data_IF_052439838596
#
_entry.id   IF_052439838596
#
_cell.length_a   1.000
_cell.length_b   1.000
_cell.length_c   1.000
_cell.angle_alpha   90.00
_cell.angle_beta   90.00
_cell.angle_gamma   90.00
#
_symmetry.space_group_name_H-M   'P 1'
#
loop_
_entity.id
_entity.type
_entity.pdbx_description
1 polymer ?
#
# COMPACT_ATOMS: atom_id res chain seq x y z
N UNK A 1 55.06 17.75 15.27
CA UNK A 1 53.96 19.02 15.31
C UNK A 1 53.90 19.28 13.55
N UNK A 2 52.27 18.98 13.22
CA UNK A 2 51.58 19.91 12.47
C UNK A 2 50.29 19.86 13.31
N UNK A 3 50.14 21.06 13.70
CA UNK A 3 48.85 21.51 13.98
C UNK A 3 47.60 21.55 12.56
N UNK A 4 46.44 20.66 12.95
CA UNK A 4 45.19 21.31 11.96
C UNK A 4 44.51 21.48 13.00
N UNK A 5 43.74 23.09 13.22
CA UNK A 5 43.02 23.22 14.07
C UNK A 5 42.24 22.94 12.99
N UNK A 6 41.04 22.13 13.34
CA UNK A 6 39.35 22.14 13.10
C UNK A 6 38.60 23.26 13.96
N UNK A 7 38.25 24.33 13.21
CA UNK A 7 37.17 24.65 13.76
C UNK A 7 35.84 24.79 13.05
N UNK A 8 34.84 23.97 13.35
CA UNK A 8 33.52 24.61 13.35
C UNK A 8 32.41 23.65 14.32
N UNK A 9 31.46 24.71 15.01
CA UNK A 9 30.78 23.70 16.00
C UNK A 9 29.18 23.19 15.28
N UNK A 10 29.33 22.08 14.91
CA UNK A 10 28.04 21.73 14.49
C UNK A 10 26.41 22.50 15.04
N UNK A 11 26.39 23.48 14.50
CA UNK A 11 24.86 23.84 15.33
C UNK A 11 24.25 22.65 15.38
N UNK A 12 23.60 22.26 16.67
CA UNK A 12 22.65 21.05 16.94
C UNK A 12 21.66 22.11 16.64
N UNK A 13 20.50 22.04 15.33
CA UNK A 13 19.47 22.14 15.22
C UNK A 13 18.44 22.02 16.13
N UNK A 14 17.62 22.49 17.42
CA UNK A 14 17.21 22.04 18.06
C UNK A 14 15.83 22.52 17.50
N UNK A 15 15.62 21.32 16.67
CA UNK A 15 13.79 21.03 16.00
C UNK A 15 12.97 20.29 17.47
N UNK A 16 12.15 20.79 17.91
CA UNK A 16 11.23 20.18 18.51
C UNK A 16 10.41 18.94 17.94
N UNK A 17 11.27 18.12 17.81
CA UNK A 17 10.88 16.43 17.43
C UNK A 17 9.18 16.45 18.69
N UNK A 18 8.05 16.14 17.63
CA UNK A 18 7.01 15.54 18.51
C UNK A 18 7.49 14.05 18.05
N UNK A 19 7.78 14.11 19.19
CA UNK A 19 8.36 12.60 19.99
C UNK A 19 6.95 11.82 19.54
N UNK A 20 7.23 10.57 18.70
CA UNK A 20 6.00 9.76 19.34
C UNK A 20 5.56 9.44 20.25
N UNK A 21 4.02 9.04 21.14
CA UNK A 21 3.99 9.86 22.41
C UNK A 21 4.04 8.43 23.10
N UNK A 22 5.13 7.92 23.11
CA UNK A 22 5.98 6.30 23.52
C UNK A 22 7.33 6.78 23.88
N UNK A 23 7.80 7.76 24.13
CA UNK A 23 9.03 7.99 24.21
C UNK A 23 9.15 8.22 26.22
N UNK A 24 9.52 6.80 26.24
CA UNK A 24 10.02 6.24 27.67
C UNK A 24 11.91 6.55 27.55
N UNK A 25 12.32 7.96 27.36
CA UNK A 25 13.45 8.01 28.14
C UNK A 25 14.47 7.04 29.15
N UNK A 26 15.47 6.47 29.38
CA UNK A 26 16.34 5.68 30.55
C UNK A 26 16.17 6.41 31.87
N UNK A 27 15.78 6.16 32.86
CA UNK A 27 16.14 7.11 34.00
C UNK A 27 18.14 6.96 33.85
N UNK A 28 17.79 8.34 34.44
CA UNK A 28 19.59 8.68 34.76
C UNK A 28 20.19 8.47 35.70
N UNK A 29 20.79 6.66 35.27
CA UNK A 29 21.67 6.02 35.86
C UNK A 29 23.11 7.01 35.91
N UNK A 30 23.68 7.25 36.39
CA UNK A 30 25.27 7.31 36.37
C UNK A 30 26.01 5.68 36.38
N UNK A 31 26.54 5.59 35.49
CA UNK A 31 27.03 4.60 35.10
C UNK A 31 27.11 3.63 34.44
N UNK A 32 27.64 2.77 33.89
CA UNK A 32 27.58 1.01 33.13
C UNK A 32 26.73 0.27 33.85
N UNK A 33 25.24 -0.16 33.53
CA UNK A 33 24.58 -1.21 34.25
C UNK A 33 24.93 -2.56 34.11
N UNK A 34 24.67 -3.40 35.13
CA UNK A 34 25.11 -5.26 35.10
C UNK A 34 24.07 -5.58 34.19
N UNK A 35 24.77 -6.40 33.45
CA UNK A 35 23.39 -7.09 32.75
C UNK A 35 22.14 -7.84 33.36
N UNK A 36 21.76 -7.90 34.35
CA UNK A 36 20.93 -8.25 35.35
C UNK A 36 19.74 -7.20 35.52
N UNK A 37 20.89 -5.78 35.85
CA UNK A 37 20.18 -4.37 36.04
C UNK A 37 19.49 -3.95 34.51
N UNK A 38 20.51 -4.36 33.58
CA UNK A 38 19.96 -4.05 32.12
C UNK A 38 19.15 -4.58 31.50
N UNK A 39 18.30 -5.90 32.18
CA UNK A 39 17.94 -6.67 31.58
C UNK A 39 16.66 -6.15 32.24
N UNK A 40 16.80 -6.10 33.80
CA UNK A 40 15.51 -5.20 34.42
C UNK A 40 14.98 -4.18 33.65
N UNK A 41 16.10 -3.34 33.42
CA UNK A 41 15.46 -1.64 33.03
C UNK A 41 15.38 -2.16 31.89
N UNK A 42 15.45 -2.80 30.70
CA UNK A 42 14.71 -3.37 29.19
C UNK A 42 13.29 -3.88 29.72
N UNK A 43 13.59 -4.91 30.12
CA UNK A 43 11.96 -5.12 30.38
C UNK A 43 10.78 -4.18 31.13
N UNK A 44 11.08 -2.82 31.88
CA UNK A 44 10.65 -1.89 32.17
C UNK A 44 10.36 -1.36 31.00
N UNK A 45 11.08 -0.88 30.43
CA UNK A 45 11.10 -0.04 29.04
C UNK A 45 10.50 -0.51 28.38
N UNK A 46 10.30 -1.75 27.65
CA UNK A 46 9.78 -2.16 27.14
C UNK A 46 7.78 -2.62 27.66
N UNK A 47 8.42 -2.35 28.56
CA UNK A 47 6.70 -2.94 29.52
C UNK A 47 6.24 -1.48 29.28
N UNK A 48 6.56 -0.51 29.96
CA UNK A 48 6.25 1.30 29.78
C UNK A 48 5.72 1.38 28.15
N UNK A 49 6.64 0.60 27.35
CA UNK A 49 5.96 1.23 26.01
C UNK A 49 4.99 -0.01 25.72
N UNK A 50 4.77 -1.21 25.85
CA UNK A 50 3.55 -1.91 25.50
C UNK A 50 2.51 -1.39 25.99
N UNK A 51 2.48 -0.60 27.17
CA UNK A 51 1.61 0.05 28.42
C UNK A 51 0.97 1.57 27.97
N UNK A 52 2.03 1.89 27.36
CA UNK A 52 1.89 3.28 26.21
C UNK A 52 1.27 3.29 24.89
N UNK A 53 1.44 1.99 24.08
CA UNK A 53 1.19 1.92 22.52
C UNK A 53 -0.52 1.62 22.44
N UNK A 54 -0.76 2.70 21.75
CA UNK A 54 -1.90 2.97 21.03
C UNK A 54 -1.59 1.87 19.80
N UNK A 55 -2.19 0.91 20.11
CA UNK A 55 -2.56 0.17 18.58
C UNK A 55 -3.51 0.91 17.44
N UNK A 56 -2.96 1.54 16.15
CA UNK A 56 -3.82 2.01 15.35
C UNK A 56 -4.99 1.07 14.97
N UNK A 57 -6.16 2.00 14.75
CA UNK A 57 -7.18 0.93 14.29
C UNK A 57 -7.83 1.28 13.27
N UNK A 58 -7.97 0.31 12.30
CA UNK A 58 -8.38 0.21 10.76
C UNK A 58 -9.86 -0.04 11.49
N UNK A 59 -10.76 1.07 10.47
CA UNK A 59 -12.39 0.29 10.86
C UNK A 59 -12.61 -0.41 10.11
N UNK A 60 -13.63 -1.85 10.56
CA UNK A 60 -13.83 -2.60 9.48
C UNK A 60 -15.49 -2.85 9.76
N UNK A 61 -16.23 -1.97 9.78
CA UNK A 61 -17.48 -1.73 9.35
C UNK A 61 -17.74 -1.50 7.79
N UNK A 62 -18.47 -2.69 7.68
CA UNK A 62 -19.32 -2.80 6.30
C UNK A 62 -19.85 -1.42 6.01
N UNK A 63 -19.16 -0.97 5.01
CA UNK A 63 -20.08 0.17 4.19
C UNK A 63 -20.64 0.19 2.66
N UNK A 64 -22.06 0.78 2.22
CA UNK A 64 -22.61 0.59 1.45
C UNK A 64 -21.96 0.99 0.17
N UNK A 65 -21.96 0.34 -0.86
CA UNK A 65 -21.24 0.79 -2.25
C UNK A 65 -22.03 2.34 -2.18
N UNK A 66 -21.38 3.23 -3.41
CA UNK A 66 -21.15 4.54 -3.83
C UNK A 66 -21.55 3.96 -5.23
N UNK A 67 -20.90 3.64 -5.57
CA UNK A 67 -20.81 3.20 -7.20
C UNK A 67 -20.60 1.37 -7.74
N UNK A 68 -21.83 0.31 -7.16
CA UNK A 68 -21.45 -1.18 -7.31
C UNK A 68 -20.79 -1.64 -8.84
N UNK A 69 -20.29 -2.58 -8.42
CA UNK A 69 -19.35 -3.06 -9.97
C UNK A 69 -20.39 -3.71 -10.41
N UNK A 70 -20.70 -4.10 -11.68
CA UNK A 70 -21.47 -5.41 -12.47
C UNK A 70 -21.35 -6.37 -12.10
N UNK A 71 -22.28 -6.92 -11.94
CA UNK A 71 -22.95 -7.90 -11.12
C UNK A 71 -21.89 -9.18 -12.07
N UNK A 72 -21.49 -10.31 -11.66
CA UNK A 72 -20.57 -11.15 -12.12
C UNK A 72 -21.10 -12.14 -13.16
N UNK A 73 -22.65 -12.06 -13.21
CA UNK A 73 -23.38 -12.77 -13.69
C UNK A 73 -24.42 -12.69 -14.50
N UNK A 74 -24.96 -12.74 -15.81
CA UNK A 74 -25.84 -12.32 -16.27
C UNK A 74 -27.00 -13.62 -16.33
N UNK A 75 -28.04 -13.56 -15.88
CA UNK A 75 -29.42 -15.01 -16.01
C UNK A 75 -30.02 -14.74 -16.90
N UNK A 76 -30.00 -15.69 -17.79
CA UNK A 76 -31.24 -15.23 -18.81
C UNK A 76 -32.31 -16.40 -18.52
N UNK A 77 -33.42 -16.09 -19.02
CA UNK A 77 -34.56 -17.09 -18.74
C UNK A 77 -35.34 -16.91 -19.87
N UNK A 78 -35.66 -18.50 -20.63
CA UNK A 78 -36.55 -18.10 -21.85
C UNK A 78 -38.16 -18.02 -21.05
N UNK A 79 -39.04 -17.39 -21.59
CA UNK A 79 -40.49 -17.19 -21.27
C UNK A 79 -41.07 -18.67 -21.55
N UNK A 80 -40.57 -18.55 -23.42
CA UNK A 80 -41.94 -19.86 -22.70
C UNK A 80 -41.14 -21.64 -22.75
N UNK A 81 -39.94 -21.52 -22.39
CA UNK A 81 -39.16 -22.58 -21.48
C UNK A 81 -39.98 -22.90 -20.29
N UNK A 82 -40.10 -21.51 -19.36
CA UNK A 82 -40.48 -21.54 -17.89
C UNK A 82 -41.84 -21.64 -18.30
N UNK A 83 -42.39 -20.86 -19.27
CA UNK A 83 -44.09 -21.13 -18.99
C UNK A 83 -44.45 -22.68 -19.22
N UNK A 84 -43.74 -23.13 -20.66
CA UNK A 84 -44.18 -25.09 -20.29
C UNK A 84 -43.87 -26.38 -19.13
N UNK A 85 -42.70 -25.40 -18.94
CA UNK A 85 -42.55 -26.44 -17.02
C UNK A 85 -43.64 -25.79 -15.96
N UNK A 86 -43.68 -24.59 -16.05
CA UNK A 86 -45.03 -24.38 -15.19
C UNK A 86 -46.33 -25.02 -15.35
N UNK A 87 -46.34 -24.92 -16.55
CA UNK A 87 -47.88 -25.76 -17.44
C UNK A 87 -47.74 -27.43 -16.27
N UNK A 88 -46.65 -28.05 -16.97
CA UNK A 88 -46.52 -28.96 -16.84
C UNK A 88 -46.96 -29.47 -15.13
N UNK A 89 -45.62 -28.47 -14.25
CA UNK A 89 -46.04 -28.72 -12.78
C UNK A 89 -47.23 -28.33 -12.20
N UNK A 90 -47.93 -27.28 -13.01
CA UNK A 90 -49.53 -26.92 -12.60
C UNK A 90 -50.27 -28.63 -12.68
N UNK A 91 -49.95 -28.95 -13.89
CA UNK A 91 -51.22 -30.93 -14.00
C UNK A 91 -50.45 -31.60 -13.17
N UNK A 92 -49.17 -31.83 -12.68
CA UNK A 92 -48.78 -33.23 -11.71
C UNK A 92 -48.84 -32.99 -10.62
N UNK A 93 -48.61 -31.32 -10.32
CA UNK A 93 -48.72 -30.87 -8.88
C UNK A 93 -49.52 -30.03 -8.00
N UNK A 94 -50.72 -30.03 -9.05
CA UNK A 94 -52.08 -29.04 -8.48
C UNK A 94 -52.60 -29.46 -7.20
N UNK A 95 -52.71 -29.49 -6.08
CA UNK A 95 -52.71 -27.68 -5.87
C UNK A 95 -51.59 -27.34 -5.25
N UNK A 96 -50.34 -27.96 -5.03
CA UNK A 96 -49.41 -27.44 -4.24
C UNK A 96 -47.98 -26.28 -4.96
N UNK A 97 -48.96 -25.26 -4.28
CA UNK A 97 -48.10 -23.79 -5.24
C UNK A 97 -46.82 -23.79 -5.14
N UNK A 98 -46.89 -24.01 -3.33
CA UNK A 98 -45.32 -23.53 -2.94
C UNK A 98 -44.14 -24.52 -4.07
N UNK A 99 -44.22 -26.01 -4.21
CA UNK A 99 -44.04 -26.36 -5.28
C UNK A 99 -43.83 -26.21 -6.69
N UNK A 100 -44.92 -25.75 -7.43
CA UNK A 100 -44.86 -25.33 -8.29
C UNK A 100 -44.39 -23.75 -8.65
N UNK A 101 -43.62 -23.02 -8.01
CA UNK A 101 -43.67 -21.87 -8.19
C UNK A 101 -42.01 -22.07 -7.69
N UNK A 102 -41.74 -23.23 -6.30
CA UNK A 102 -39.89 -23.40 -6.20
C UNK A 102 -39.35 -23.38 -7.56
N UNK A 103 -38.55 -22.63 -7.15
CA UNK A 103 -37.00 -22.63 -8.43
C UNK A 103 -35.67 -22.64 -7.55
N UNK A 104 -35.25 -24.23 -7.50
CA UNK A 104 -34.13 -24.30 -6.60
C UNK A 104 -32.78 -23.37 -7.21
N UNK A 105 -32.83 -22.08 -6.25
CA UNK A 105 -31.31 -21.65 -6.57
C UNK A 105 -31.47 -20.80 -4.68
N UNK A 106 -30.53 -21.59 -3.95
CA UNK A 106 -29.66 -21.35 -3.05
C UNK A 106 -29.66 -20.16 -2.60
N UNK A 107 -29.09 -19.34 -3.54
CA UNK A 107 -28.69 -17.93 -3.41
C UNK A 107 -30.42 -16.97 -3.61
N UNK A 108 -31.55 -17.38 -4.50
CA UNK A 108 -32.21 -17.02 -4.43
C UNK A 108 -32.31 -15.56 -5.64
N UNK A 109 -31.61 -16.23 -6.82
CA UNK A 109 -31.72 -16.06 -8.33
C UNK A 109 -33.37 -15.91 -8.79
N UNK A 110 -34.08 -16.72 -8.58
CA UNK A 110 -34.99 -17.03 -8.92
C UNK A 110 -36.11 -16.01 -7.81
N UNK A 111 -36.33 -16.30 -6.76
CA UNK A 111 -37.13 -15.61 -5.65
C UNK A 111 -37.75 -14.48 -6.25
N UNK A 112 -39.20 -14.40 -6.06
CA UNK A 112 -39.63 -12.84 -6.47
C UNK A 112 -41.05 -13.16 -6.87
N UNK A 113 -42.10 -11.67 -6.64
CA UNK A 113 -43.40 -12.66 -6.93
C UNK A 113 -43.84 -12.97 -8.50
N UNK A 114 -42.96 -13.49 -9.25
CA UNK A 114 -42.89 -13.85 -10.71
C UNK A 114 -42.13 -15.16 -10.83
N UNK A 115 -42.06 -15.50 -10.32
CA UNK A 115 -42.06 -17.21 -10.26
C UNK A 115 -40.78 -17.55 -11.29
N UNK A 116 -39.50 -16.56 -11.43
CA UNK A 116 -38.47 -16.81 -11.64
C UNK A 116 -38.64 -16.35 -13.13
N UNK A 117 -39.41 -15.49 -13.48
CA UNK A 117 -39.37 -14.92 -15.07
C UNK A 117 -38.50 -13.84 -14.81
N UNK A 118 -38.46 -12.89 -13.90
CA UNK A 118 -37.82 -11.55 -13.94
C UNK A 118 -36.21 -12.16 -12.78
N UNK A 119 -35.38 -12.70 -13.55
CA UNK A 119 -34.16 -13.57 -12.49
C UNK A 119 -33.29 -12.55 -11.90
N UNK A 120 -33.13 -11.99 -10.81
CA UNK A 120 -32.04 -11.35 -10.08
C UNK A 120 -30.57 -11.44 -9.97
N UNK A 121 -30.14 -11.26 -11.12
CA UNK A 121 -28.56 -11.83 -11.60
C UNK A 121 -27.32 -11.15 -10.58
N UNK A 122 -27.57 -9.88 -9.84
CA UNK A 122 -26.74 -9.55 -8.52
C UNK A 122 -26.66 -10.89 -7.35
N UNK A 123 -27.71 -11.72 -7.46
CA UNK A 123 -27.77 -12.72 -5.92
C UNK A 123 -26.68 -14.09 -6.76
N UNK A 124 -26.50 -14.01 -8.49
CA UNK A 124 -25.61 -15.40 -8.84
C UNK A 124 -24.32 -15.43 -8.67
N UNK A 125 -24.08 -16.73 -8.14
CA UNK A 125 -22.54 -16.96 -7.60
C UNK A 125 -21.97 -17.56 -9.11
N UNK A 126 -22.50 -18.55 -10.19
CA UNK A 126 -21.93 -18.61 -11.04
C UNK A 126 -22.27 -20.46 -10.54
N UNK A 127 -22.86 -20.70 -9.83
CA UNK A 127 -22.79 -22.52 -9.25
C UNK A 127 -23.34 -23.46 -10.80
N UNK A 128 -23.98 -22.78 -11.76
CA UNK A 128 -24.67 -23.40 -13.17
C UNK A 128 -25.64 -24.42 -12.46
N UNK A 129 -26.00 -24.80 -11.22
CA UNK A 129 -27.13 -25.67 -11.11
C UNK A 129 -28.07 -25.52 -12.00
N UNK A 130 -29.10 -24.39 -11.93
CA UNK A 130 -30.08 -24.16 -12.82
C UNK A 130 -30.25 -24.53 -14.20
N UNK A 131 -28.35 -24.05 -14.86
CA UNK A 131 -28.15 -24.11 -15.99
C UNK A 131 -28.42 -25.88 -16.77
N UNK A 132 -28.10 -26.74 -15.26
CA UNK A 132 -28.01 -27.87 -15.83
C UNK A 132 -29.04 -28.73 -15.68
N UNK A 133 -29.91 -28.22 -14.31
CA UNK A 133 -31.45 -28.71 -13.67
C UNK A 133 -32.30 -28.30 -15.47
N UNK A 134 -32.41 -27.04 -16.09
CA UNK A 134 -33.16 -26.69 -17.07
C UNK A 134 -32.52 -26.10 -18.20
N UNK A 135 -31.62 -26.69 -18.92
CA UNK A 135 -30.63 -26.18 -20.06
C UNK A 135 -31.43 -25.71 -20.98
N UNK A 136 -32.73 -26.37 -21.42
CA UNK A 136 -33.55 -25.47 -22.77
C UNK A 136 -34.26 -24.11 -22.62
N UNK A 137 -33.87 -23.47 -20.89
CA UNK A 137 -34.52 -21.92 -20.77
C UNK A 137 -33.41 -21.32 -19.91
N UNK A 138 -32.91 -21.72 -18.99
CA UNK A 138 -31.87 -20.87 -18.16
C UNK A 138 -30.41 -20.78 -18.88
N UNK A 139 -29.95 -19.65 -19.09
CA UNK A 139 -28.41 -19.59 -19.13
C UNK A 139 -27.73 -18.82 -17.87
N UNK A 140 -26.63 -19.03 -18.10
CA UNK A 140 -25.93 -17.90 -16.87
C UNK A 140 -24.81 -17.85 -17.75
N UNK A 141 -24.80 -16.41 -18.05
CA UNK A 141 -23.49 -15.68 -19.32
C UNK A 141 -22.53 -15.24 -18.04
N UNK A 142 -21.23 -15.06 -18.35
CA UNK A 142 -20.52 -13.54 -18.04
C UNK A 142 -20.95 -12.95 -18.41
N UNK A 143 -21.13 -11.23 -17.46
CA UNK A 143 -21.54 -10.29 -17.64
C UNK A 143 -20.17 -9.64 -18.19
N UNK A 144 -20.52 -9.19 -19.76
CA UNK A 144 -19.01 -8.42 -20.16
C UNK A 144 -18.89 -7.03 -20.02
N UNK A 145 -20.15 -6.15 -19.13
CA UNK A 145 -19.72 -4.94 -18.38
C UNK A 145 -18.51 -5.22 -17.28
N UNK A 146 -18.64 -5.46 -16.42
CA UNK A 146 -17.35 -6.73 -15.53
C UNK A 146 -16.31 -7.04 -16.30
N UNK A 147 -16.64 -7.50 -17.17
CA UNK A 147 -15.39 -8.17 -17.77
C UNK A 147 -14.26 -6.97 -18.99
N UNK A 148 -15.06 -6.44 -19.04
CA UNK A 148 -14.28 -4.74 -19.58
C UNK A 148 -13.67 -4.03 -18.36
N UNK A 149 -13.99 -4.04 -16.96
CA UNK A 149 -13.26 -3.73 -16.14
C UNK A 149 -11.54 -3.82 -16.17
N UNK A 150 -10.65 -3.30 -16.15
CA UNK A 150 -9.77 -2.76 -16.25
C UNK A 150 -8.62 -3.16 -16.95
N UNK A 151 -7.45 -3.90 -17.17
CA UNK A 151 -6.78 -4.07 -18.25
C UNK A 151 -5.97 -5.81 -18.49
N UNK A 152 -5.05 -5.91 -19.12
CA UNK A 152 -4.39 -7.04 -19.04
C UNK A 152 -3.46 -7.31 -17.82
N UNK A 153 -3.55 -6.43 -16.75
CA UNK A 153 -2.44 -6.70 -15.91
C UNK A 153 -3.69 -6.48 -14.36
N UNK A 154 -4.04 -5.31 -14.40
CA UNK A 154 -5.15 -4.60 -13.63
C UNK A 154 -6.36 -5.39 -13.83
N UNK A 155 -6.60 -6.74 -13.77
CA UNK A 155 -7.87 -7.15 -13.98
C UNK A 155 -9.04 -6.63 -13.27
N UNK A 156 -10.17 -7.02 -13.82
CA UNK A 156 -11.30 -6.58 -13.19
C UNK A 156 -11.40 -7.74 -11.91
N UNK A 157 -10.80 -9.11 -12.02
CA UNK A 157 -10.67 -9.32 -10.86
C UNK A 157 -9.99 -8.81 -9.62
N UNK A 158 -8.97 -8.25 -9.86
CA UNK A 158 -8.46 -7.24 -9.18
C UNK A 158 -9.08 -6.35 -8.51
N UNK A 159 -9.73 -5.48 -9.52
CA UNK A 159 -10.67 -4.36 -9.20
C UNK A 159 -11.67 -5.35 -8.21
N UNK A 160 -12.21 -5.81 -8.55
CA UNK A 160 -13.20 -6.55 -7.49
C UNK A 160 -12.74 -6.81 -6.23
N UNK A 161 -11.71 -7.81 -5.86
CA UNK A 161 -11.39 -7.99 -4.80
C UNK A 161 -10.98 -7.14 -4.12
N UNK A 162 -9.81 -5.50 -4.67
CA UNK A 162 -10.13 -4.21 -3.92
C UNK A 162 -11.54 -3.85 -3.31
N UNK A 163 -12.22 -3.98 -4.17
CA UNK A 163 -13.53 -3.27 -3.84
C UNK A 163 -14.45 -4.04 -2.47
N UNK A 164 -14.24 -4.52 -2.45
CA UNK A 164 -14.52 -5.99 -1.67
C UNK A 164 -13.79 -5.70 -0.30
N UNK A 165 -12.91 -6.03 -0.81
CA UNK A 165 -11.73 -5.78 0.59
C UNK A 165 -12.22 -4.13 1.62
N UNK A 166 -12.15 -3.65 0.52
CA UNK A 166 -11.89 -1.85 1.34
C UNK A 166 -13.41 -1.91 1.89
N UNK A 167 -14.79 -2.59 1.21
CA UNK A 167 -16.38 -2.10 1.76
C UNK A 167 -16.75 -3.23 2.81
N UNK A 168 -15.88 -4.49 3.01
CA UNK A 168 -15.76 -4.85 4.12
C UNK A 168 -14.96 -4.73 5.20
N UNK A 169 -13.78 -4.29 5.11
CA UNK A 169 -12.80 -3.82 6.02
C UNK A 169 -12.00 -5.69 6.64
N UNK A 170 -12.23 -6.58 5.20
CA UNK A 170 -11.85 -7.89 5.67
C UNK A 170 -11.27 -8.55 4.12
N UNK A 171 -10.78 -9.41 4.96
CA UNK A 171 -10.02 -10.50 3.17
C UNK A 171 -10.47 -11.37 3.38
N UNK A 172 -11.27 -11.91 2.03
CA UNK A 172 -11.99 -12.88 1.89
C UNK A 172 -11.15 -14.27 1.75
N UNK A 173 -10.82 -15.03 3.03
CA UNK A 173 -10.14 -15.98 3.19
C UNK A 173 -11.36 -17.34 2.52
N UNK A 174 -11.04 -17.83 1.60
CA UNK A 174 -11.89 -18.49 0.70
C UNK A 174 -10.87 -20.06 1.15
N UNK A 175 -11.83 -21.16 1.87
CA UNK A 175 -11.56 -22.46 2.12
C UNK A 175 -10.73 -23.25 1.25
N UNK A 176 -10.49 -22.92 0.01
CA UNK A 176 -10.35 -23.71 -1.28
C UNK A 176 -8.87 -23.53 -1.54
N UNK A 177 -7.72 -22.48 -0.78
CA UNK A 177 -6.29 -22.08 -1.09
C UNK A 177 -6.37 -20.90 -1.62
N UNK A 178 -5.34 -20.74 -2.12
CA UNK A 178 -4.76 -19.85 -3.28
C UNK A 178 -5.51 -19.92 -4.71
N UNK A 179 -6.45 -19.25 -5.09
CA UNK A 179 -6.71 -19.27 -6.31
C UNK A 179 -5.88 -19.00 -7.17
N UNK A 180 -4.86 -18.28 -7.25
CA UNK A 180 -3.86 -17.31 -8.34
C UNK A 180 -3.34 -18.65 -8.64
N UNK A 181 -2.40 -18.18 -9.63
CA UNK A 181 -1.57 -19.07 -10.57
C UNK A 181 -0.13 -20.00 -9.81
N UNK A 182 -0.42 -21.21 -9.47
CA UNK A 182 1.28 -21.08 -9.12
C UNK A 182 2.69 -20.90 -10.05
N UNK A 183 3.31 -20.46 -10.07
CA UNK A 183 4.08 -19.76 -11.08
C UNK A 183 4.13 -19.07 -12.00
N UNK A 184 3.22 -18.15 -12.05
CA UNK A 184 3.04 -17.05 -12.94
C UNK A 184 4.01 -15.74 -13.00
N UNK A 185 3.72 -15.20 -14.12
CA UNK A 185 4.60 -13.82 -14.10
C UNK A 185 4.42 -13.24 -13.03
N UNK A 186 5.35 -12.13 -12.76
CA UNK A 186 5.64 -10.71 -12.02
C UNK A 186 4.93 -11.81 -10.03
N UNK A 187 4.19 -11.02 -10.00
CA UNK A 187 4.16 -11.27 -8.19
C UNK A 187 3.39 -12.94 -7.89
N UNK A 188 3.36 -13.41 -9.04
CA UNK A 188 2.58 -14.72 -9.39
C UNK A 188 3.90 -15.78 -8.93
N UNK A 189 4.82 -15.51 -9.27
CA UNK A 189 6.22 -16.17 -9.65
C UNK A 189 7.35 -16.28 -8.34
N UNK A 190 6.61 -15.39 -7.00
CA UNK A 190 7.00 -15.50 -5.75
C UNK A 190 6.40 -16.63 -5.10
N UNK A 191 6.40 -17.16 -4.70
CA UNK A 191 5.78 -17.99 -3.51
C UNK A 191 6.26 -17.89 -2.16
N UNK A 192 5.90 -17.67 -1.47
CA UNK A 192 6.04 -17.74 -0.34
C UNK A 192 5.43 -18.47 0.53
N UNK A 193 6.74 -19.62 2.20
CA UNK A 193 6.16 -20.75 2.23
C UNK A 193 5.45 -20.12 3.25
N UNK A 194 4.35 -21.29 3.39
CA UNK A 194 3.16 -20.99 4.45
C UNK A 194 3.15 -21.74 5.17
N UNK A 195 4.76 -21.63 6.43
CA UNK A 195 4.48 -22.22 7.74
C UNK A 195 3.49 -22.89 8.29
N UNK A 196 2.31 -23.52 8.32
CA UNK A 196 1.17 -24.22 9.21
C UNK A 196 1.89 -24.27 10.63
N UNK A 197 2.88 -24.85 10.79
CA UNK A 197 3.32 -25.08 12.15
C UNK A 197 4.13 -23.91 12.47
N UNK A 198 3.59 -23.57 13.44
CA UNK A 198 4.25 -22.25 14.71
C UNK A 198 5.25 -21.68 14.72
N UNK A 199 5.94 -20.77 14.35
CA UNK A 199 6.48 -19.84 14.75
C UNK A 199 6.32 -18.46 13.89
N UNK A 200 5.40 -17.85 13.90
CA UNK A 200 5.52 -16.55 14.15
C UNK A 200 4.49 -16.68 15.75
N UNK A 201 5.59 -16.10 16.86
CA UNK A 201 4.91 -16.68 18.02
C UNK A 201 3.80 -17.36 18.34
N UNK A 202 3.17 -18.33 18.71
CA UNK A 202 1.67 -18.60 19.99
C UNK A 202 1.76 -17.48 20.74
N UNK A 203 3.06 -16.89 21.34
CA UNK A 203 2.66 -15.72 22.23
C UNK A 203 2.87 -14.23 21.99
N UNK A 204 2.65 -14.00 20.53
CA UNK A 204 2.06 -12.99 19.77
C UNK A 204 0.57 -12.54 20.58
N UNK A 205 -0.09 -13.67 20.99
CA UNK A 205 -1.69 -13.46 21.71
C UNK A 205 -1.48 -13.40 22.96
N UNK A 206 -0.55 -14.25 23.61
CA UNK A 206 -0.28 -13.83 25.37
C UNK A 206 1.02 -13.16 25.28
N UNK A 207 1.47 -12.11 23.99
CA UNK A 207 2.21 -10.59 24.74
C UNK A 207 3.41 -10.73 25.13
N UNK A 208 4.42 -11.97 24.33
CA UNK A 208 5.83 -12.05 24.09
C UNK A 208 6.82 -11.78 23.47
N UNK A 209 6.35 -11.71 22.52
CA UNK A 209 6.74 -11.03 21.36
C UNK A 209 5.81 -10.22 20.76
N UNK A 210 6.11 -8.51 20.17
CA UNK A 210 5.29 -8.08 19.26
C UNK A 210 5.77 -8.37 17.99
N UNK A 211 4.53 -8.25 16.80
CA UNK A 211 4.50 -8.25 15.64
C UNK A 211 4.06 -6.74 15.28
N UNK A 212 5.27 -6.30 14.97
CA UNK A 212 5.00 -4.83 14.52
C UNK A 212 4.64 -4.83 12.68
N UNK A 213 3.83 -3.88 12.25
CA UNK A 213 4.30 -3.72 11.08
C UNK A 213 4.62 -2.23 10.82
N UNK A 214 5.07 -1.62 11.87
CA UNK A 214 5.47 -0.58 11.97
C UNK A 214 6.88 -0.35 11.22
N UNK A 215 7.21 0.98 10.09
CA UNK A 215 8.30 0.97 9.62
C UNK A 215 9.05 2.51 10.08
N UNK A 216 10.30 2.10 9.97
CA UNK A 216 10.98 3.53 10.48
C UNK A 216 11.45 3.94 9.06
N UNK A 217 11.48 5.76 8.87
CA UNK A 217 11.86 5.95 7.72
C UNK A 217 12.90 7.01 8.02
N UNK A 218 14.25 6.62 7.24
CA UNK A 218 14.72 7.48 7.45
C UNK A 218 16.82 6.69 7.03
N UNK A 219 17.44 7.14 7.99
CA UNK A 219 18.82 6.67 8.04
C UNK A 219 19.07 6.09 9.44
N UNK A 220 19.85 4.99 9.26
CA UNK A 220 19.93 4.56 10.58
C UNK A 220 21.78 4.18 10.41
N UNK A 221 22.95 4.54 11.47
CA UNK A 221 23.61 4.20 11.25
C UNK A 221 24.34 2.94 11.17
N UNK A 222 25.24 3.10 10.41
CA UNK A 222 25.44 0.82 10.19
C UNK A 222 26.48 0.47 11.41
N UNK A 223 26.79 1.82 12.32
CA UNK A 223 27.61 1.05 13.61
C UNK A 223 26.80 2.39 14.78
N UNK A 224 27.10 1.49 15.91
CA UNK A 224 26.82 2.87 17.23
C UNK A 224 28.20 2.45 17.66
N UNK A 225 28.93 4.09 17.47
CA UNK A 225 30.07 4.45 18.40
C UNK A 225 29.54 4.59 19.50
N UNK A 226 30.78 4.76 20.77
CA UNK A 226 30.77 5.18 22.39
C UNK A 226 31.89 5.90 22.35
N UNK A 227 31.80 7.02 23.32
CA UNK A 227 33.18 7.67 23.88
C UNK A 227 33.55 6.89 24.95
N UNK A 228 34.47 7.32 25.47
CA UNK A 228 35.34 6.85 26.64
C UNK A 228 34.26 6.65 27.76
N UNK A 229 33.23 8.39 27.71
CA UNK A 229 32.46 8.02 29.16
C UNK A 229 30.82 6.70 29.00
N UNK A 230 30.84 6.09 27.84
CA UNK A 230 29.80 5.16 27.14
C UNK A 230 28.80 5.49 26.55
N UNK A 231 28.95 7.31 26.48
CA UNK A 231 28.05 7.95 25.51
C UNK A 231 27.74 7.81 23.71
N UNK A 232 27.15 7.57 23.86
CA UNK A 232 26.88 7.57 21.68
C UNK A 232 27.53 8.76 20.97
N UNK A 233 28.28 8.60 20.24
CA UNK A 233 29.14 9.35 19.55
C UNK A 233 29.35 9.43 18.35
N UNK A 234 29.45 10.25 16.82
CA UNK A 234 29.00 9.96 16.04
C UNK A 234 27.37 10.32 15.71
N UNK A 235 27.14 9.80 14.40
CA UNK A 235 25.17 9.94 13.91
C UNK A 235 25.10 9.38 14.76
N UNK A 236 23.40 9.74 15.15
CA UNK A 236 22.60 9.13 15.65
C UNK A 236 21.56 9.13 14.62
N UNK A 237 20.68 7.90 14.45
CA UNK A 237 19.03 7.59 13.76
C UNK A 237 18.68 9.08 13.31
N UNK A 238 18.21 9.32 11.98
CA UNK A 238 17.88 10.01 11.71
C UNK A 238 16.31 9.95 11.22
N UNK A 239 15.22 9.57 11.42
CA UNK A 239 14.46 8.58 11.13
C UNK A 239 12.59 9.01 12.07
N UNK A 240 11.52 8.87 11.52
CA UNK A 240 10.29 8.42 12.23
C UNK A 240 9.52 7.15 11.62
N UNK A 241 8.56 6.92 12.81
CA UNK A 241 7.67 5.50 12.11
C UNK A 241 6.35 5.98 11.57
N UNK A 242 6.22 4.67 10.83
CA UNK A 242 4.91 4.86 10.49
C UNK A 242 3.97 3.55 10.98
N UNK A 243 2.90 3.37 11.28
CA UNK A 243 2.02 1.79 11.41
C UNK A 243 2.00 0.81 10.96
N UNK A 244 2.01 1.09 9.40
CA UNK A 244 1.77 0.26 8.47
C UNK A 244 2.53 0.13 7.43
N UNK A 245 3.10 -0.95 7.01
CA UNK A 245 4.69 -1.15 5.64
C UNK A 245 4.03 -0.13 4.22
N UNK A 246 2.68 0.46 4.29
CA UNK A 246 2.64 1.06 2.97
C UNK A 246 2.37 2.64 2.88
N UNK A 247 2.52 3.27 2.26
CA UNK A 247 1.87 4.57 1.67
C UNK A 247 1.03 4.39 0.71
N UNK A 248 0.30 6.17 0.43
CA UNK A 248 -0.54 6.25 -0.27
C UNK A 248 0.35 7.47 -1.17
N UNK A 249 0.75 6.29 -2.34
CA UNK A 249 1.22 7.30 -3.96
C UNK A 249 -0.01 7.43 -4.95
N UNK A 250 -0.67 8.10 -5.29
CA UNK A 250 -2.02 8.22 -5.92
C UNK A 250 -1.39 8.52 -7.27
N UNK A 251 -1.19 8.32 -8.56
CA UNK A 251 -0.56 8.43 -9.99
C UNK A 251 -0.91 10.08 -9.89
N UNK A 252 0.11 10.65 -10.86
CA UNK A 252 0.00 11.88 -11.18
C UNK A 252 -1.08 12.15 -12.17
N UNK A 253 -1.74 11.17 -12.77
CA UNK A 253 -2.81 12.13 -13.85
C UNK A 253 -4.01 12.97 -13.13
N UNK A 254 -4.77 13.22 -13.81
CA UNK A 254 -6.49 13.74 -13.52
C UNK A 254 -7.41 12.87 -12.62
N UNK A 255 -6.49 12.68 -11.36
CA UNK A 255 -7.43 11.75 -10.32
C UNK A 255 -8.82 12.68 -9.94
N UNK A 256 -9.05 13.71 -10.21
CA UNK A 256 -10.55 14.39 -9.83
C UNK A 256 -10.11 15.55 -8.57
N UNK A 257 -10.94 15.79 -7.76
CA UNK A 257 -11.71 16.41 -7.00
C UNK A 257 -10.47 16.73 -5.46
N UNK A 258 -10.47 17.97 -5.30
CA UNK A 258 -9.98 18.11 -3.82
C UNK A 258 -10.68 17.40 -2.83
N UNK A 259 -11.54 16.62 -3.11
CA UNK A 259 -12.18 15.75 -2.19
C UNK A 259 -11.41 14.57 -1.64
N UNK A 260 -10.60 14.08 -3.06
CA UNK A 260 -9.86 12.89 -3.08
C UNK A 260 -8.75 13.01 -2.41
N UNK A 261 -7.98 13.88 -2.22
CA UNK A 261 -7.31 14.92 -1.11
C UNK A 261 -7.33 14.71 0.09
N UNK A 262 -8.28 15.72 0.40
CA UNK A 262 -8.81 15.23 1.69
C UNK A 262 -9.32 13.92 2.33
N UNK A 263 -9.74 13.28 1.85
CA UNK A 263 -10.12 11.51 2.16
C UNK A 263 -8.72 11.47 1.97
N UNK A 264 -7.57 10.80 1.58
CA UNK A 264 -6.58 10.38 1.68
C UNK A 264 -5.88 11.11 2.54
N UNK A 265 -5.87 12.60 3.33
CA UNK A 265 -4.91 12.97 4.41
C UNK A 265 -5.82 12.43 5.50
N UNK A 266 -7.52 12.69 5.90
CA UNK A 266 -7.90 12.12 6.84
C UNK A 266 -7.17 10.21 7.10
N UNK A 267 -7.43 9.62 5.82
CA UNK A 267 -6.66 8.09 6.03
C UNK A 267 -5.83 7.74 6.68
N UNK A 268 -4.87 8.60 6.13
CA UNK A 268 -3.10 8.51 6.42
C UNK A 268 -3.11 9.34 7.81
N UNK A 269 -3.53 10.19 8.29
CA UNK A 269 -3.67 10.50 9.55
C UNK A 269 -4.18 9.50 10.42
N UNK A 270 -5.45 8.88 10.42
CA UNK A 270 -5.90 7.59 10.92
C UNK A 270 -5.31 6.62 11.42
N UNK A 271 -4.70 6.05 10.20
CA UNK A 271 -3.59 4.83 10.26
C UNK A 271 -2.38 4.99 10.35
N UNK A 272 -1.87 6.36 10.81
CA UNK A 272 -0.80 6.87 11.00
C UNK A 272 0.36 6.31 9.67
N UNK A 273 0.08 6.50 8.72
CA UNK A 273 1.09 6.13 7.48
C UNK A 273 1.21 7.85 6.57
N UNK A 274 2.06 7.75 5.39
CA UNK A 274 2.18 8.99 4.91
C UNK A 274 1.55 8.79 3.42
N UNK A 275 0.74 10.39 2.61
CA UNK A 275 0.38 10.06 1.67
C UNK A 275 0.93 11.38 0.55
N UNK A 276 1.55 10.82 -0.03
CA UNK A 276 2.37 11.88 -1.51
C UNK A 276 1.54 12.38 -2.20
N UNK A 277 1.64 13.85 -2.19
CA UNK A 277 0.60 14.52 -3.17
C UNK A 277 1.73 15.62 -3.63
N UNK A 278 0.89 15.98 -4.59
CA UNK A 278 1.66 17.17 -5.67
C UNK A 278 1.98 18.53 -4.63
N UNK A 279 2.79 19.04 -4.60
CA UNK A 279 2.95 20.09 -3.52
C UNK A 279 2.21 21.48 -4.05
N UNK A 280 1.87 21.74 -5.51
CA UNK A 280 0.99 22.76 -5.75
C UNK A 280 -0.59 22.50 -5.29
N UNK A 281 -0.91 21.03 -4.71
CA UNK A 281 -1.75 20.75 -4.21
C UNK A 281 -2.30 20.82 -3.15
N UNK A 282 -0.79 20.83 -1.82
CA UNK A 282 -0.96 20.63 -0.82
C UNK A 282 -0.62 22.04 -0.41
N UNK A 283 -0.34 22.78 -0.86
CA UNK A 283 -0.26 24.35 -0.73
C UNK A 283 -1.82 25.17 -0.40
N UNK A 284 -2.37 24.68 -2.18
CA UNK A 284 -3.86 25.29 -2.52
C UNK A 284 -4.90 25.01 -1.43
N UNK A 285 -4.67 23.73 -1.18
CA UNK A 285 -5.56 22.97 0.12
C UNK A 285 -5.37 23.02 1.63
N UNK A 286 -4.51 23.37 1.92
CA UNK A 286 -4.16 23.67 3.30
C UNK A 286 -3.72 22.43 3.71
N UNK A 287 -2.78 21.41 3.17
CA UNK A 287 -2.72 20.26 4.02
C UNK A 287 -1.51 20.16 4.67
N UNK A 288 -0.49 20.97 4.39
CA UNK A 288 0.69 20.30 5.55
C UNK A 288 0.69 19.92 6.58
N UNK A 289 1.38 18.68 6.51
CA UNK A 289 0.50 17.98 7.88
C UNK A 289 1.37 17.03 8.13
N UNK A 290 1.69 16.24 8.92
CA UNK A 290 3.38 15.46 9.56
C UNK A 290 2.90 14.22 8.19
N UNK A 291 1.31 13.73 8.37
CA UNK A 291 1.46 12.81 7.34
C UNK A 291 1.57 12.73 5.38
N UNK A 292 1.51 14.31 5.53
CA UNK A 292 1.67 14.35 4.15
C UNK A 292 2.97 14.86 3.68
N UNK A 293 2.99 13.93 2.33
CA UNK A 293 4.57 13.91 1.84
C UNK A 293 4.27 14.86 0.43
N UNK A 294 4.66 16.34 0.57
CA UNK A 294 4.87 17.19 -0.48
C UNK A 294 5.52 16.83 -1.66
N UNK A 295 5.40 16.73 -3.10
CA UNK A 295 5.77 15.85 -4.24
C UNK A 295 5.97 17.45 -5.05
N UNK A 296 7.44 17.83 -4.85
CA UNK A 296 8.07 19.21 -5.40
C UNK A 296 8.72 18.49 -6.93
N UNK A 297 8.78 19.35 -7.68
CA UNK A 297 9.67 19.58 -9.07
C UNK A 297 10.84 19.82 -8.05
N UNK A 298 12.07 19.08 -8.75
CA UNK A 298 13.27 19.53 -8.67
C UNK A 298 13.62 20.93 -8.63
N UNK A 299 13.31 21.27 -9.74
CA UNK A 299 13.35 22.96 -10.15
C UNK A 299 12.67 23.95 -9.20
N UNK A 300 11.64 23.40 -8.40
CA UNK A 300 11.02 24.43 -7.65
C UNK A 300 11.09 23.74 -5.75
N UNK A 301 12.77 23.12 -5.83
CA UNK A 301 13.35 22.44 -4.28
C UNK A 301 13.21 23.94 -3.41
N UNK A 302 13.20 25.34 -3.64
CA UNK A 302 13.58 26.28 -2.58
C UNK A 302 11.51 26.11 -2.20
N UNK A 303 11.01 25.63 -2.36
CA UNK A 303 9.73 25.64 -2.08
C UNK A 303 8.99 24.52 -0.84
N UNK A 304 10.31 24.08 -0.55
CA UNK A 304 10.04 22.93 0.40
C UNK A 304 9.60 23.73 1.96
N UNK A 305 10.17 25.12 2.04
CA UNK A 305 10.12 26.09 3.19
C UNK A 305 8.45 26.33 2.96
N UNK A 306 7.96 25.99 2.19
CA UNK A 306 6.48 26.46 2.48
C UNK A 306 5.63 24.86 3.08
N UNK A 307 6.43 23.93 3.86
CA UNK A 307 5.35 23.10 3.99
C UNK A 307 6.69 22.40 5.50
N UNK A 308 6.47 23.49 6.64
CA UNK A 308 7.08 23.24 7.81
C UNK A 308 6.58 22.33 8.59
N UNK A 309 5.13 21.98 8.52
CA UNK A 309 4.87 20.54 9.08
C UNK A 309 5.19 18.89 8.52
N UNK A 310 5.43 19.27 7.28
CA UNK A 310 5.69 18.21 6.68
C UNK A 310 6.83 16.70 7.42
N UNK A 311 7.11 15.73 7.42
CA UNK A 311 8.01 15.09 8.24
C UNK A 311 9.10 14.64 6.71
N UNK A 312 8.25 14.83 5.61
CA UNK A 312 9.34 14.21 4.73
C UNK A 312 8.58 14.99 3.12
N UNK A 313 9.28 15.59 2.40
CA UNK A 313 9.12 15.84 1.07
C UNK A 313 10.01 15.14 0.32
N UNK A 314 9.50 15.05 -1.06
CA UNK A 314 10.20 13.98 -1.90
C UNK A 314 10.31 15.03 -3.05
N UNK A 315 11.34 15.24 -4.00
CA UNK A 315 11.86 15.59 -4.72
C UNK A 315 11.76 14.44 -6.37
N UNK A 316 11.04 15.10 -7.54
CA UNK A 316 10.41 14.58 -8.90
C UNK A 316 11.72 15.06 -9.80
N UNK A 317 11.94 14.90 -10.50
CA UNK A 317 12.39 15.28 -12.11
C UNK A 317 11.21 15.51 -12.83
N UNK A 318 11.73 16.73 -13.31
CA UNK A 318 10.51 17.20 -14.71
C UNK A 318 10.53 16.16 -15.65
N UNK A 319 9.51 15.92 -16.36
CA UNK A 319 9.10 15.27 -17.41
C UNK A 319 9.70 15.59 -18.82
N UNK A 320 10.42 16.96 -18.79
CA UNK A 320 10.59 17.65 -20.31
C UNK A 320 12.43 17.69 -19.92
N UNK A 321 13.45 17.11 -18.56
CA UNK A 321 14.51 17.10 -18.66
C UNK A 321 15.19 15.85 -19.08
N UNK A 322 16.15 15.83 -19.23
CA UNK A 322 17.19 14.79 -19.28
C UNK A 322 17.52 14.03 -18.15
N UNK A 323 16.73 13.35 -17.55
CA UNK A 323 16.96 12.22 -16.36
C UNK A 323 18.35 12.57 -15.52
N UNK A 324 18.64 13.14 -14.63
CA UNK A 324 20.31 12.90 -14.13
C UNK A 324 19.61 13.53 -12.87
N UNK A 325 20.65 12.64 -11.63
CA UNK A 325 20.76 12.94 -10.50
C UNK A 325 21.15 14.34 -9.82
N UNK A 326 19.92 14.89 -9.48
CA UNK A 326 19.79 16.64 -9.32
C UNK A 326 20.29 17.29 -7.92
N UNK A 327 21.66 17.18 -7.75
CA UNK A 327 22.37 17.59 -6.31
C UNK A 327 21.71 19.08 -5.89
N UNK A 328 21.42 19.89 -6.77
CA UNK A 328 21.88 21.32 -6.08
C UNK A 328 20.03 21.36 -5.79
N UNK A 329 19.72 20.66 -6.67
CA UNK A 329 17.69 20.30 -6.07
C UNK A 329 17.90 19.99 -4.56
N UNK A 330 18.54 19.07 -4.13
CA UNK A 330 18.68 17.83 -3.19
C UNK A 330 18.93 19.51 -1.79
N UNK A 331 20.45 19.83 -2.31
CA UNK A 331 20.80 20.55 -1.39
C UNK A 331 19.57 22.08 -0.99
N UNK A 332 19.25 22.53 -2.37
CA UNK A 332 18.60 24.03 -1.97
C UNK A 332 17.46 23.34 -1.06
N UNK A 333 16.52 22.17 -1.22
CA UNK A 333 15.33 21.80 -0.66
C UNK A 333 15.67 21.55 1.07
N UNK A 334 17.00 20.84 1.28
CA UNK A 334 17.56 20.23 2.60
C UNK A 334 18.08 21.65 3.26
N UNK A 335 18.51 22.73 2.82
CA UNK A 335 18.76 23.52 3.32
C UNK A 335 17.06 24.88 3.86
N UNK A 336 16.60 24.36 3.15
CA UNK A 336 15.12 25.45 2.99
C UNK A 336 14.27 24.81 4.29
N UNK A 337 14.12 23.74 4.19
CA UNK A 337 13.31 22.89 5.74
C UNK A 337 14.15 21.86 6.52
N UNK A 338 13.29 21.96 7.45
CA UNK A 338 13.94 20.88 8.83
C UNK A 338 13.25 19.48 8.35
N UNK A 339 12.48 18.92 7.38
CA UNK A 339 11.49 17.99 6.75
C UNK A 339 12.86 17.02 6.44
N UNK A 340 12.69 16.13 6.06
CA UNK A 340 13.48 14.85 5.48
C UNK A 340 13.36 15.09 4.10
N UNK A 341 14.49 15.09 3.18
CA UNK A 341 13.90 14.71 2.20
C UNK A 341 14.42 13.46 0.99
N UNK A 342 13.37 13.31 -0.04
CA UNK A 342 13.87 12.01 0.00
C UNK A 342 13.64 12.33 -1.71
N UNK A 343 13.83 11.51 -2.73
CA UNK A 343 13.92 10.90 -4.00
C UNK A 343 13.32 10.39 -5.10
N UNK A 344 12.37 10.26 -5.81
CA UNK A 344 11.68 9.91 -6.36
C UNK A 344 12.96 9.19 -7.99
N UNK A 345 12.90 8.09 -8.22
CA UNK A 345 13.47 7.40 -8.98
C UNK A 345 13.43 5.91 -10.20
N UNK A 346 12.36 6.73 -11.15
CA UNK A 346 11.93 6.07 -12.15
C UNK A 346 12.97 5.02 -12.69
N UNK A 347 12.07 3.60 -12.09
CA UNK A 347 13.18 2.23 -13.18
C UNK A 347 13.44 2.19 -14.95
N UNK A 348 14.49 3.72 -15.19
CA UNK A 348 14.58 3.95 -16.32
C UNK A 348 16.12 4.02 -16.77
N UNK A 349 16.69 3.61 -17.58
CA UNK A 349 17.90 3.75 -17.96
C UNK A 349 18.67 4.09 -17.34
N UNK A 350 19.52 3.74 -16.66
CA UNK A 350 20.68 4.57 -15.88
C UNK A 350 20.30 4.86 -14.32
N UNK A 351 18.89 4.43 -13.91
CA UNK A 351 18.75 3.91 -12.61
C UNK A 351 19.44 3.98 -11.39
N UNK A 352 20.81 2.87 -11.61
CA UNK A 352 21.49 2.21 -11.12
C UNK A 352 22.64 3.61 -10.28
N UNK A 353 22.78 4.24 -11.75
CA UNK A 353 23.99 5.13 -11.45
C UNK A 353 23.33 6.74 -10.26
N UNK A 354 21.97 6.55 -10.63
CA UNK A 354 21.21 8.00 -9.99
C UNK A 354 21.12 7.22 -8.41
N UNK A 355 20.56 6.21 -8.21
CA UNK A 355 20.17 5.55 -6.77
C UNK A 355 22.07 5.36 -6.48
N UNK A 356 23.07 5.51 -6.60
CA UNK A 356 24.32 5.53 -6.07
C UNK A 356 24.33 6.98 -5.99
N UNK A 357 24.33 7.69 -6.82
CA UNK A 357 24.45 9.16 -6.55
C UNK A 357 24.07 9.97 -5.57
N UNK A 358 22.42 9.51 -5.65
CA UNK A 358 21.65 10.51 -4.59
C UNK A 358 22.03 9.67 -2.80
N UNK A 359 22.02 8.42 -3.13
CA UNK A 359 23.15 7.85 -1.63
C UNK A 359 24.24 8.78 -1.03
N UNK A 360 24.85 8.98 -2.15
CA UNK A 360 26.68 9.48 -2.15
C UNK A 360 25.87 10.93 -1.48
N UNK A 361 25.51 12.04 -1.98
CA UNK A 361 24.64 12.80 -1.26
C UNK A 361 24.51 13.00 -0.10
N UNK A 362 23.92 12.09 0.25
CA UNK A 362 22.95 11.64 1.72
C UNK A 362 22.03 11.76 1.69
N UNK A 363 21.09 11.21 0.80
CA UNK A 363 19.49 10.86 0.87
C UNK A 363 19.28 9.92 1.53
N UNK A 364 18.22 10.22 2.45
CA UNK A 364 18.11 9.09 3.27
C UNK A 364 16.71 8.55 2.98
N UNK A 365 15.91 8.77 1.99
CA UNK A 365 14.37 7.88 1.48
C UNK A 365 14.34 8.06 -0.33
N UNK A 366 14.41 6.67 -0.65
CA UNK A 366 14.29 6.64 -1.95
C UNK A 366 13.12 6.05 -2.67
N UNK A 367 12.45 6.70 -3.41
CA UNK A 367 11.15 5.96 -3.96
C UNK A 367 11.28 5.66 -5.00
N UNK A 368 11.54 4.54 -5.28
CA UNK A 368 11.55 3.88 -6.63
C UNK A 368 10.10 3.62 -7.29
N UNK A 369 9.92 3.97 -8.75
CA UNK A 369 8.96 3.85 -8.90
C UNK A 369 9.00 3.02 -10.39
N UNK A 370 7.87 2.44 -10.69
CA UNK A 370 7.56 1.24 -11.92
C UNK A 370 6.47 2.10 -12.93
N UNK A 371 6.13 1.33 -14.18
CA UNK A 371 5.11 1.66 -14.61
C UNK A 371 3.67 0.97 -13.89
N UNK A 372 2.61 1.27 -14.05
CA UNK A 372 1.91 0.85 -12.67
C UNK A 372 1.10 -0.50 -13.48
N UNK A 373 1.81 -1.43 -14.55
CA UNK A 373 2.12 -2.58 -14.06
C UNK A 373 3.23 -3.73 -14.25
N UNK A 374 3.70 -2.41 -12.77
CA UNK A 374 5.25 -3.21 -12.08
C UNK A 374 6.41 -3.71 -13.44
N UNK A 375 6.44 -2.68 -14.41
CA UNK A 375 7.67 -2.97 -15.36
C UNK A 375 8.26 -1.33 -15.25
N UNK A 376 9.87 -2.46 -15.48
CA UNK A 376 10.83 -0.67 -15.86
C UNK A 376 10.78 -0.80 -17.62
N UNK A 377 11.85 0.43 -17.98
CA UNK A 377 11.71 0.53 -19.23
C UNK A 377 12.15 -0.15 -20.20
N UNK A 378 12.87 -1.36 -19.56
CA UNK A 378 13.11 -2.25 -19.91
C UNK A 378 12.45 -3.93 -20.13
N UNK A 379 11.40 -3.30 -19.66
CA UNK A 379 10.33 -4.38 -19.34
C UNK A 379 10.33 -5.37 -18.43
N UNK A 380 11.88 -5.35 -17.29
CA UNK A 380 12.02 -6.28 -16.25
C UNK A 380 10.74 -5.71 -14.58
N UNK A 381 10.54 -6.93 -14.33
CA UNK A 381 9.74 -6.65 -13.40
C UNK A 381 9.96 -6.10 -12.04
N UNK A 382 9.25 -5.11 -11.15
CA UNK A 382 9.39 -4.63 -10.04
C UNK A 382 10.15 -6.00 -9.14
N UNK A 383 10.19 -6.57 -9.04
CA UNK A 383 10.18 -7.46 -8.15
C UNK A 383 11.34 -8.20 -8.36
N UNK A 384 11.94 -8.25 -9.38
CA UNK A 384 13.34 -8.14 -9.59
C UNK A 384 14.36 -6.79 -9.25
N UNK A 385 13.48 -5.15 -10.15
CA UNK A 385 14.09 -4.35 -10.04
C UNK A 385 14.52 -3.35 -8.48
N UNK A 386 13.49 -3.91 -7.18
CA UNK A 386 13.54 -3.96 -5.83
C UNK A 386 14.89 -4.68 -5.28
N UNK A 387 15.00 -6.18 -5.71
CA UNK A 387 16.37 -6.83 -5.28
C UNK A 387 17.30 -6.29 -6.07
N UNK A 388 17.21 -6.07 -7.19
CA UNK A 388 18.76 -5.43 -7.57
C UNK A 388 19.20 -3.58 -7.07
N UNK A 389 17.75 -2.92 -6.35
CA UNK A 389 18.49 -1.94 -5.67
C UNK A 389 18.88 -2.02 -4.71
N UNK A 390 17.91 -3.39 -3.64
CA UNK A 390 18.72 -4.07 -2.32
C UNK A 390 19.70 -4.12 -2.13
N UNK A 391 20.55 -5.12 -3.35
CA UNK A 391 21.51 -5.96 -3.51
C UNK A 391 22.41 -4.58 -3.49
N UNK A 392 22.72 -3.60 -4.51
CA UNK A 392 23.41 -2.76 -4.91
C UNK A 392 23.84 -1.70 -3.58
N UNK A 393 22.78 -1.46 -3.07
CA UNK A 393 23.08 -0.76 -1.39
C UNK A 393 23.85 -2.03 -0.24
N UNK A 394 23.17 -2.94 -0.16
CA UNK A 394 24.27 -4.26 0.33
C UNK A 394 25.71 -4.23 0.13
N UNK A 395 26.15 -4.28 -1.22
CA UNK A 395 27.50 -4.35 -1.77
C UNK A 395 28.10 -3.00 -1.44
N UNK A 396 27.20 -2.07 -1.34
CA UNK A 396 27.96 -0.80 -0.96
C UNK A 396 28.24 -0.25 0.40
N UNK A 397 27.26 -1.18 1.30
CA UNK A 397 27.15 -1.27 2.71
C UNK A 397 26.57 -0.25 3.04
N UNK A 398 25.53 -0.05 2.30
CA UNK A 398 24.80 1.52 2.76
C UNK A 398 23.45 0.58 2.57
N UNK A 399 23.29 -0.16 2.86
CA UNK A 399 21.28 -0.64 2.98
C UNK A 399 20.70 -0.24 4.27
N UNK A 400 21.18 0.36 5.59
CA UNK A 400 20.82 0.73 6.56
C UNK A 400 20.63 2.35 6.85
N UNK A 401 21.26 2.68 5.45
CA UNK A 401 21.64 4.51 5.93
C UNK A 401 20.66 4.74 5.14
N UNK A 402 19.57 4.03 4.15
CA UNK A 402 18.49 4.27 3.07
C UNK A 402 17.20 4.02 3.37
N UNK A 403 15.81 4.68 3.66
CA UNK A 403 15.15 3.86 3.15
C UNK A 403 14.53 3.65 1.80
N UNK A 404 13.87 2.57 1.30
CA UNK A 404 13.23 2.04 0.34
C UNK A 404 11.85 2.31 0.08
N UNK A 405 11.43 3.17 -0.50
CA UNK A 405 10.02 3.20 -0.87
C UNK A 405 10.04 2.80 -2.33
N UNK A 406 8.69 1.85 -2.68
CA UNK A 406 8.87 1.22 -4.00
C UNK A 406 7.10 1.19 -4.14
N UNK A 407 6.77 1.20 -5.80
CA UNK A 407 5.29 1.57 -6.22
C UNK A 407 5.52 1.01 -7.84
N UNK A 408 3.71 0.93 -8.52
CA UNK A 408 4.29 -0.10 -9.64
C UNK A 408 3.48 -1.73 -9.01
N UNK A 409 2.59 -1.81 -10.31
CA UNK A 409 1.91 -3.47 -9.94
C UNK A 409 1.55 -3.80 -8.67
N UNK A 410 1.46 -3.45 -7.87
CA UNK A 410 0.99 -3.72 -6.34
C UNK A 410 -0.67 -3.36 -6.82
N UNK A 411 -1.39 -4.38 -6.88
CA UNK A 411 -2.31 -4.95 -7.06
C UNK A 411 -3.93 -6.39 -6.42
N UNK A 412 -2.77 -5.95 -5.32
CA UNK A 412 -3.21 -7.95 -4.60
C UNK A 412 -3.04 -7.39 -3.15
N UNK A 413 -3.39 -7.78 -1.96
CA UNK A 413 -2.67 -7.54 -0.81
C UNK A 413 -1.52 -8.10 -0.93
N UNK A 414 -1.22 -9.21 -1.23
CA UNK A 414 0.14 -10.23 -0.96
C UNK A 414 1.24 -9.72 -1.90
N UNK A 415 0.97 -9.12 -2.57
CA UNK A 415 1.84 -8.05 -2.91
C UNK A 415 2.74 -7.26 -1.97
N UNK A 416 2.46 -6.77 -1.29
CA UNK A 416 3.17 -6.36 -0.22
C UNK A 416 4.17 -6.67 0.40
N UNK A 417 3.95 -7.72 1.24
CA UNK A 417 4.97 -8.17 1.48
C UNK A 417 5.58 -9.05 0.75
N UNK A 418 5.27 -9.30 -0.46
CA UNK A 418 6.53 -9.85 -1.81
C UNK A 418 7.13 -8.65 -2.11
N UNK A 419 6.78 -7.66 -2.31
CA UNK A 419 7.61 -6.21 -2.43
C UNK A 419 8.69 -6.29 -1.24
N UNK A 420 8.14 -6.14 -0.07
CA UNK A 420 9.07 -6.18 0.99
C UNK A 420 10.02 -7.24 1.25
N UNK A 421 9.66 -8.39 0.72
CA UNK A 421 10.66 -9.49 0.60
C UNK A 421 11.48 -9.26 -0.27
N UNK A 422 11.31 -8.29 -1.51
CA UNK A 422 12.39 -8.39 -2.86
C UNK A 422 13.23 -7.33 -2.33
N UNK A 423 12.68 -6.19 -1.09
CA UNK A 423 14.17 -5.31 -0.39
C UNK A 423 13.59 -4.11 0.03
N UNK A 424 12.04 -3.65 -0.40
CA UNK A 424 11.82 -2.69 0.04
C UNK A 424 11.43 -2.54 1.64
N UNK A 425 11.33 -1.25 2.64
CA UNK A 425 10.64 -0.67 3.97
C UNK A 425 9.24 -0.73 3.76
N UNK A 426 8.72 0.20 2.77
CA UNK A 426 7.52 0.19 2.76
C UNK A 426 7.20 -0.14 1.27
N UNK A 427 5.61 0.05 1.15
CA UNK A 427 5.08 -0.11 -0.28
C UNK A 427 4.35 1.13 -1.20
N UNK A 428 4.40 1.82 -2.16
CA UNK A 428 3.75 2.65 -2.57
C UNK A 428 2.33 2.17 -3.47
N UNK A 429 1.28 2.46 -2.40
CA UNK A 429 -0.20 2.10 -3.40
C UNK A 429 -1.05 2.58 -3.76
N UNK A 430 -0.82 2.81 -5.11
CA UNK A 430 -1.24 4.14 -6.41
C UNK A 430 -2.25 3.51 -6.58
N UNK A 431 -3.14 2.92 -7.42
CA UNK A 431 -4.18 2.54 -8.10
C UNK A 431 -5.12 1.51 -7.26
N UNK A 432 -4.76 0.93 -6.16
CA UNK A 432 -5.69 0.23 -5.44
C UNK A 432 -6.46 0.95 -4.60
N UNK A 433 -5.93 2.41 -4.35
CA UNK A 433 -6.62 3.60 -3.71
C UNK A 433 -7.68 3.92 -4.28
N UNK A 434 -7.72 4.35 -5.49
CA UNK A 434 -8.66 4.73 -6.24
C UNK A 434 -9.85 3.71 -6.17
N UNK A 435 -9.34 2.29 -6.59
CA UNK A 435 -10.18 1.15 -6.32
C UNK A 435 -10.66 1.01 -5.39
N UNK A 436 -10.36 1.29 -4.43
CA UNK A 436 -10.83 1.19 -2.81
C UNK A 436 -12.04 2.21 -2.62
N UNK A 437 -11.82 3.61 -2.93
CA UNK A 437 -12.94 4.34 -2.87
C UNK A 437 -13.89 4.26 -4.06
N UNK A 438 -14.20 3.13 -5.31
CA UNK A 438 -14.86 2.59 -6.26
C UNK A 438 -14.57 3.40 -7.40
N UNK A 439 -14.10 4.28 -7.43
CA UNK A 439 -13.31 5.06 -8.54
C UNK A 439 -12.60 4.10 -9.67
N UNK A 440 -12.14 4.67 -10.77
CA UNK A 440 -11.98 4.38 -12.02
C UNK A 440 -10.84 5.16 -12.70
N UNK A 441 -10.07 4.05 -13.72
CA UNK A 441 -9.68 5.04 -14.56
C UNK A 441 -9.94 4.75 -16.22
N UNK A 442 -10.83 6.03 -16.34
CA UNK A 442 -10.70 6.46 -18.02
C UNK A 442 -9.68 6.63 -18.77
N UNK A 443 -8.69 6.44 -18.18
CA UNK A 443 -7.60 6.91 -18.59
C UNK A 443 -6.05 5.24 -18.90
N UNK A 444 -5.39 5.62 -18.88
CA UNK A 444 -4.20 4.36 -18.96
C UNK A 444 -4.59 3.79 -17.40
N UNK A 445 -3.79 2.46 -17.31
CA UNK A 445 -3.73 1.77 -16.14
C UNK A 445 -2.60 1.04 -15.93
N UNK A 446 -1.09 1.70 -16.82
CA UNK A 446 -0.08 1.41 -17.36
C UNK A 446 0.63 2.59 -16.98
N UNK A 447 0.69 3.54 -17.21
CA UNK A 447 1.10 5.10 -17.42
C UNK A 447 0.99 6.04 -16.54
N UNK A 448 1.45 6.12 -15.40
CA UNK A 448 1.24 6.91 -14.46
C UNK A 448 0.65 8.11 -14.67
N UNK A 449 1.30 8.89 -15.30
CA UNK A 449 0.72 10.29 -15.94
C UNK A 449 -0.37 10.57 -16.75
N UNK A 450 -0.96 9.16 -17.31
CA UNK A 450 -2.08 9.43 -18.27
C UNK A 450 -3.30 8.31 -17.20
N UNK A 451 -3.07 8.26 -15.78
CA UNK A 451 -4.40 8.17 -15.39
C UNK A 451 -5.03 9.20 -15.21
N UNK A 452 -6.71 9.00 -15.35
CA UNK A 452 -8.02 9.74 -15.20
C UNK A 452 -8.88 9.12 -14.76
N UNK A 453 -8.80 9.73 -13.35
CA UNK A 453 -10.04 9.26 -12.10
C UNK A 453 -11.65 9.89 -12.53
N UNK A 454 -12.81 9.08 -12.27
CA UNK A 454 -13.44 9.16 -12.59
C UNK A 454 -14.55 9.18 -11.07
#
# INVERSE_FOLDING_TARGET
MIIALSRTPVSIRGGTMLESATHVGPQATDGPLSIDQFGAESARIGREIADGYRRYHIETEEVDDADPLPHRFLVKVGKVGLAKLIAKEMVTYFPQFDVILSRPCTYGVFSGPVAGFAPRPKLCVGCLRCEVQHPDFVKVLPNPDLLALGDSYTTHGHIAAIDEEAKKGMVPVRGQGYRGRFGGPGFDGMLTDMSEIVRPSRDGIHGRELIGTEVDIGSKPMHLSFDSDGRLSGSIPEMFTIQVPFVFDLPPGNLGSPQLARVVDSTSRRIDTLACLDAHTVARLGLDAPNIVPVLDNTEAARASEFPNARLIELRSSPDRPWGWDAAGFEIANEATDAMIGIRIHFEEGWQVRLTQAVEAGVKVIHLLADLHGLGSDGTFVTELYKEAHTLLIEQGRRDTVTLFGGGGIVGADHVPKAIISGLDAVALDLPVLFALQGRSNGSLRQRTEVVGT
#
